data_IF_438504607625
#
_entry.id   IF_438504607625
#
_cell.length_a   1.000
_cell.length_b   1.000
_cell.length_c   1.000
_cell.angle_alpha   90.00
_cell.angle_beta   90.00
_cell.angle_gamma   90.00
#
_symmetry.space_group_name_H-M   'P 1'
#
loop_
_entity.id
_entity.type
_entity.pdbx_description
1 polymer ?
#
# COMPACT_ATOMS: atom_id res chain seq x y z
N UNK A 1 -29.87 -0.40 5.39
CA UNK A 1 -29.37 -0.65 3.86
C UNK A 1 -28.96 -0.19 3.21
N UNK A 2 -28.82 0.86 2.52
CA UNK A 2 -28.78 2.04 1.60
C UNK A 2 -27.18 2.70 1.76
N UNK A 3 -26.99 3.08 3.37
CA UNK A 3 -25.77 3.45 4.05
C UNK A 3 -24.64 2.15 4.04
N UNK A 4 -25.02 1.29 4.51
CA UNK A 4 -24.36 -0.14 4.24
C UNK A 4 -23.57 -0.13 3.16
N UNK A 5 -24.68 -0.03 2.37
CA UNK A 5 -24.21 -0.65 0.30
C UNK A 5 -23.26 0.73 0.10
N UNK A 6 -23.30 2.19 0.54
CA UNK A 6 -22.79 2.45 0.21
C UNK A 6 -21.53 2.71 0.99
N UNK A 7 -21.37 2.10 2.26
CA UNK A 7 -19.78 2.26 2.65
C UNK A 7 -18.98 1.47 2.06
N UNK A 8 -19.52 0.23 2.05
CA UNK A 8 -18.90 -1.23 0.88
C UNK A 8 -18.53 -1.06 -0.73
N UNK A 9 -19.22 0.22 -0.89
CA UNK A 9 -19.25 1.18 -2.55
C UNK A 9 -17.64 1.44 -2.59
N UNK A 10 -17.91 2.58 -1.40
CA UNK A 10 -16.29 3.38 -1.55
C UNK A 10 -15.41 2.59 -0.36
N UNK A 11 -15.72 1.00 0.19
CA UNK A 11 -14.41 0.82 0.46
C UNK A 11 -13.63 -0.58 -0.83
N UNK A 12 -14.59 -0.75 -1.49
CA UNK A 12 -14.19 -1.53 -3.16
C UNK A 12 -13.77 -0.29 -3.55
N UNK A 13 -14.40 1.19 -3.59
CA UNK A 13 -13.43 1.77 -5.14
C UNK A 13 -12.27 2.38 -4.43
N UNK A 14 -12.32 2.83 -2.90
CA UNK A 14 -10.41 2.68 -2.77
C UNK A 14 -9.78 1.67 -2.49
N UNK A 15 -10.27 0.46 -2.32
CA UNK A 15 -9.10 -0.91 -2.52
C UNK A 15 -8.60 -1.03 -4.24
N UNK A 16 -9.85 -0.94 -5.15
CA UNK A 16 -9.14 -0.48 -6.18
C UNK A 16 -9.29 0.53 -6.74
N UNK A 17 -8.73 1.94 -6.01
CA UNK A 17 -7.64 2.53 -6.49
C UNK A 17 -6.29 2.09 -6.26
N UNK A 18 -5.94 1.65 -4.83
CA UNK A 18 -5.01 0.88 -4.07
C UNK A 18 -4.47 0.06 -5.73
N UNK A 19 -5.43 -0.66 -6.34
CA UNK A 19 -5.43 -1.86 -7.07
C UNK A 19 -4.51 -1.42 -8.15
N UNK A 20 -4.88 -0.22 -8.61
CA UNK A 20 -4.85 0.42 -9.83
C UNK A 20 -3.18 1.42 -9.62
N UNK A 21 -3.05 1.54 -8.40
CA UNK A 21 -1.66 2.39 -8.78
C UNK A 21 -0.85 1.21 -8.30
N UNK A 22 -0.76 0.06 -7.91
CA UNK A 22 -0.06 -0.94 -8.06
C UNK A 22 0.27 -1.60 -9.76
N UNK A 23 -1.09 -1.39 -9.98
CA UNK A 23 -0.46 -2.01 -11.31
C UNK A 23 0.44 -1.26 -12.32
N UNK A 24 0.30 0.34 -12.27
CA UNK A 24 1.34 1.17 -12.78
C UNK A 24 2.45 1.42 -12.29
N UNK A 25 2.31 0.81 -11.15
CA UNK A 25 3.96 0.58 -10.97
C UNK A 25 4.34 -0.80 -11.54
N UNK A 26 4.12 -1.74 -11.49
CA UNK A 26 4.35 -3.16 -12.38
C UNK A 26 4.39 -2.34 -13.96
N UNK A 27 3.81 -1.60 -14.67
CA UNK A 27 3.63 -1.29 -15.60
C UNK A 27 4.74 -0.89 -16.15
N UNK A 28 5.22 0.51 -15.04
CA UNK A 28 6.37 1.00 -15.00
C UNK A 28 7.27 0.41 -14.91
N UNK A 29 7.65 -0.84 -14.08
CA UNK A 29 8.66 -1.19 -13.97
C UNK A 29 9.33 -2.06 -15.10
N UNK A 30 8.08 -2.91 -15.70
CA UNK A 30 8.04 -3.11 -16.83
C UNK A 30 8.78 -2.27 -18.38
N UNK A 31 7.76 -1.30 -18.44
CA UNK A 31 8.51 -0.72 -19.06
C UNK A 31 10.16 -0.22 -18.92
N UNK A 32 10.88 -0.21 -17.82
CA UNK A 32 11.75 0.26 -17.62
C UNK A 32 12.55 -1.14 -17.97
N UNK A 33 12.41 -2.56 -17.96
CA UNK A 33 13.36 -3.66 -18.39
C UNK A 33 13.13 -3.53 -19.67
N UNK A 34 11.98 -3.42 -20.29
CA UNK A 34 12.30 -3.22 -21.69
C UNK A 34 13.00 -2.26 -22.12
N UNK A 35 12.87 -1.03 -21.76
CA UNK A 35 14.04 0.11 -22.47
C UNK A 35 15.66 -0.33 -22.41
N UNK A 36 15.79 -1.39 -20.95
CA UNK A 36 17.00 -1.72 -20.71
C UNK A 36 16.97 -2.58 -22.01
N UNK A 37 16.78 -3.90 -22.47
CA UNK A 37 16.31 -4.70 -23.19
C UNK A 37 16.68 -4.01 -24.84
N UNK A 38 15.63 -3.26 -25.06
CA UNK A 38 15.83 -2.70 -26.46
C UNK A 38 17.28 -2.19 -26.45
N UNK A 39 17.62 -1.53 -25.53
CA UNK A 39 19.11 -0.87 -25.63
C UNK A 39 20.58 -1.73 -25.71
N UNK A 40 20.15 -2.65 -25.05
CA UNK A 40 21.14 -3.93 -25.07
C UNK A 40 21.27 -4.77 -26.66
N UNK A 41 20.11 -4.42 -27.46
CA UNK A 41 20.27 -5.21 -28.86
C UNK A 41 20.57 -4.35 -29.53
N UNK A 42 19.95 -2.35 -29.73
CA UNK A 42 20.95 -1.64 -30.79
C UNK A 42 21.15 -0.78 -29.73
N UNK A 43 22.89 -1.04 -29.52
CA UNK A 43 23.77 0.02 -28.55
C UNK A 43 23.67 1.41 -29.57
N UNK A 44 23.40 2.30 -28.66
CA UNK A 44 23.31 4.30 -29.67
C UNK A 44 24.32 4.90 -29.15
N UNK A 45 25.23 4.99 -30.32
CA UNK A 45 26.65 5.43 -30.47
C UNK A 45 26.62 6.68 -30.94
N UNK A 46 25.58 7.65 -31.48
CA UNK A 46 25.40 8.89 -31.39
C UNK A 46 24.37 9.59 -30.81
N UNK A 47 24.05 11.46 -30.39
CA UNK A 47 22.90 11.39 -29.64
C UNK A 47 22.19 12.01 -31.23
N UNK A 48 22.73 12.06 -32.11
CA UNK A 48 22.27 12.74 -33.34
C UNK A 48 21.16 11.38 -34.32
N UNK A 49 21.24 10.11 -33.75
CA UNK A 49 20.17 8.95 -34.13
C UNK A 49 18.74 9.43 -33.78
N UNK A 50 17.61 8.87 -34.57
CA UNK A 50 16.22 9.21 -34.08
C UNK A 50 16.04 7.91 -33.30
N UNK A 51 17.01 6.93 -32.83
CA UNK A 51 16.71 5.68 -32.07
C UNK A 51 16.92 6.55 -30.42
N UNK A 52 18.62 7.41 -30.32
CA UNK A 52 18.67 8.61 -29.04
C UNK A 52 17.08 8.95 -28.84
N UNK A 53 16.19 9.69 -29.59
CA UNK A 53 15.12 10.62 -29.55
C UNK A 53 14.00 10.37 -29.03
N UNK A 54 14.20 8.59 -29.29
CA UNK A 54 12.66 7.85 -29.20
C UNK A 54 13.09 6.90 -27.83
N UNK A 55 14.50 6.91 -27.29
CA UNK A 55 14.76 6.47 -26.13
C UNK A 55 14.42 7.60 -24.97
N UNK A 56 15.11 8.77 -25.45
CA UNK A 56 14.98 10.04 -24.95
C UNK A 56 13.33 10.29 -23.98
N UNK A 57 12.57 10.10 -25.30
CA UNK A 57 10.92 10.58 -24.83
C UNK A 57 10.50 9.17 -24.05
N UNK A 58 10.69 8.09 -24.68
CA UNK A 58 10.20 6.69 -23.87
C UNK A 58 10.86 6.81 -22.08
N UNK A 59 12.00 7.05 -21.93
CA UNK A 59 12.66 7.66 -20.44
C UNK A 59 11.87 8.90 -19.49
N UNK A 60 11.61 9.80 -20.86
CA UNK A 60 11.10 10.81 -19.75
C UNK A 60 9.33 10.56 -20.01
N UNK A 61 9.05 9.86 -20.37
CA UNK A 61 7.09 9.24 -20.05
C UNK A 61 7.57 8.65 -19.39
N UNK A 62 8.34 7.93 -18.55
CA UNK A 62 8.45 6.91 -17.62
C UNK A 62 8.94 7.47 -16.57
N UNK A 63 9.74 8.43 -16.32
CA UNK A 63 9.93 9.74 -15.22
C UNK A 63 8.63 10.00 -14.99
N UNK A 64 7.81 10.84 -15.94
CA UNK A 64 6.48 11.25 -16.03
C UNK A 64 5.35 10.63 -15.45
N UNK A 65 5.60 9.43 -15.75
CA UNK A 65 4.84 8.42 -15.35
C UNK A 65 4.52 8.39 -14.00
N UNK A 66 6.12 8.18 -13.22
CA UNK A 66 6.38 7.57 -12.11
C UNK A 66 6.22 9.17 -11.35
N UNK A 67 6.35 9.88 -11.41
CA UNK A 67 6.10 11.31 -10.66
C UNK A 67 4.80 11.14 -10.37
N UNK A 68 3.88 11.15 -11.79
CA UNK A 68 2.31 10.86 -11.26
C UNK A 68 1.79 9.81 -10.04
N UNK A 69 2.45 8.75 -10.37
CA UNK A 69 1.94 7.53 -9.30
C UNK A 69 2.66 8.23 -7.68
N UNK A 70 3.55 8.81 -7.84
CA UNK A 70 4.07 9.15 -6.66
C UNK A 70 2.59 10.43 -6.04
N UNK A 71 2.46 11.29 -7.20
CA UNK A 71 1.44 12.51 -6.32
C UNK A 71 -0.06 11.74 -6.23
N UNK A 72 -0.08 10.50 -6.99
CA UNK A 72 -1.84 9.83 -7.06
C UNK A 72 -1.56 9.29 -5.29
N UNK A 73 -0.26 8.28 -5.26
CA UNK A 73 -0.04 7.77 -4.10
C UNK A 73 -0.34 8.74 -2.86
N UNK A 74 -0.12 10.22 -3.10
CA UNK A 74 0.36 11.17 -1.80
C UNK A 74 -1.32 11.68 -1.90
N UNK A 75 -1.97 11.64 -2.34
CA UNK A 75 -3.80 12.14 -2.74
C UNK A 75 -4.32 10.89 -2.33
N UNK A 76 -3.79 9.63 -2.04
CA UNK A 76 -4.94 8.80 -1.71
C UNK A 76 -4.39 8.63 -0.28
N UNK A 77 -3.25 8.68 -0.30
CA UNK A 77 -2.71 8.90 1.69
C UNK A 77 -3.43 9.88 1.88
N UNK A 78 -3.65 10.85 1.87
CA UNK A 78 -4.16 12.21 2.63
C UNK A 78 -5.94 11.94 2.75
N UNK A 79 -6.42 11.25 1.63
CA UNK A 79 -7.48 10.91 1.90
C UNK A 79 -7.93 9.52 2.74
N UNK A 80 -7.37 8.56 1.99
CA UNK A 80 -7.74 7.36 2.89
C UNK A 80 -7.04 7.10 4.37
N UNK A 81 -5.73 8.01 4.68
CA UNK A 81 -5.69 8.03 5.96
C UNK A 81 -5.75 8.12 7.15
N UNK A 82 -6.73 9.55 7.18
CA UNK A 82 -8.24 9.56 7.45
C UNK A 82 -9.11 9.16 7.71
N UNK A 83 -9.53 8.10 6.81
CA UNK A 83 -10.66 7.07 6.78
C UNK A 83 -10.35 5.97 7.66
N UNK A 84 -9.01 5.32 7.38
CA UNK A 84 -8.21 4.60 8.21
C UNK A 84 -8.10 4.49 9.74
N UNK A 85 -7.56 5.85 9.90
CA UNK A 85 -7.45 6.41 11.25
C UNK A 85 -9.04 6.08 12.26
N UNK A 86 -9.73 6.77 11.91
CA UNK A 86 -11.12 7.06 12.12
C UNK A 86 -11.47 5.71 12.27
N UNK A 87 -11.35 4.36 10.98
CA UNK A 87 -11.96 2.92 10.90
C UNK A 87 -10.93 2.16 12.09
N UNK A 88 -9.47 2.39 12.82
CA UNK A 88 -9.06 1.80 13.68
C UNK A 88 -9.36 2.11 14.72
N UNK A 89 -10.15 3.31 15.49
CA UNK A 89 -10.73 3.90 16.51
C UNK A 89 -11.86 3.19 16.79
N UNK A 90 -12.55 3.52 15.19
CA UNK A 90 -13.83 2.72 15.92
C UNK A 90 -13.84 1.36 16.00
N UNK A 91 -12.53 0.38 15.37
CA UNK A 91 -12.48 -1.04 15.64
C UNK A 91 -12.49 -1.16 17.31
N UNK A 92 -10.95 -0.34 17.44
CA UNK A 92 -10.97 -0.21 18.96
C UNK A 92 -11.97 -0.16 20.25
N UNK A 93 -13.29 0.81 19.62
CA UNK A 93 -13.98 1.42 20.81
C UNK A 93 -15.31 0.35 20.81
N UNK A 94 -15.40 -0.69 19.63
CA UNK A 94 -16.20 -2.01 19.54
C UNK A 94 -15.54 -2.84 20.40
N UNK A 95 -14.02 -3.33 19.79
CA UNK A 95 -13.62 -4.34 20.71
C UNK A 95 -13.99 -3.98 22.54
N UNK A 96 -13.46 -2.52 22.99
CA UNK A 96 -13.60 -2.24 24.63
C UNK A 96 -15.17 -2.82 24.84
N UNK A 97 -16.02 -2.24 23.60
CA UNK A 97 -17.59 -2.29 24.14
C UNK A 97 -18.18 -3.96 24.50
N UNK A 98 -17.56 -4.65 23.66
CA UNK A 98 -17.97 -6.19 23.44
C UNK A 98 -17.01 -6.68 24.63
N UNK A 99 -16.15 -6.11 24.82
CA UNK A 99 -15.46 -6.80 26.09
C UNK A 99 -16.02 -6.92 27.31
N UNK A 100 -16.58 -5.67 28.15
CA UNK A 100 -17.61 -4.96 29.07
C UNK A 100 -18.88 -5.60 28.63
N UNK A 101 -19.21 -5.65 27.90
CA UNK A 101 -20.24 -6.87 27.74
C UNK A 101 -20.13 -8.31 28.09
N UNK A 102 -18.86 -9.17 27.64
CA UNK A 102 -18.59 -10.36 28.26
C UNK A 102 -18.64 -10.12 30.22
N UNK A 103 -17.79 -9.26 29.64
CA UNK A 103 -17.28 -9.14 31.51
C UNK A 103 -18.38 -9.60 32.37
N UNK A 104 -19.72 -8.50 32.08
CA UNK A 104 -20.62 -7.94 32.69
C UNK A 104 -22.04 -9.20 33.10
N UNK A 105 -22.14 -9.94 32.00
CA UNK A 105 -22.73 -11.31 31.72
C UNK A 105 -23.87 -10.72 31.37
N UNK A 106 -23.85 -9.28 30.39
CA UNK A 106 -25.27 -8.75 30.90
C UNK A 106 -26.39 -8.91 29.77
N UNK A 107 -25.67 -9.61 29.02
CA UNK A 107 -26.58 -10.31 27.13
C UNK A 107 -26.15 -12.06 27.10
N UNK A 108 -27.22 -12.29 26.19
CA UNK A 108 -27.49 -14.00 26.08
C UNK A 108 -26.35 -14.02 24.53
N UNK A 109 -26.40 -14.97 24.71
CA UNK A 109 -24.92 -15.83 23.69
C UNK A 109 -25.35 -14.85 22.06
N UNK A 110 -26.45 -14.44 21.83
CA UNK A 110 -27.28 -13.82 20.37
C UNK A 110 -26.48 -12.35 20.13
N UNK A 111 -26.27 -11.60 21.41
CA UNK A 111 -25.65 -10.32 21.21
C UNK A 111 -24.24 -10.35 21.17
N UNK A 112 -23.54 -11.47 22.19
CA UNK A 112 -22.34 -11.57 22.04
C UNK A 112 -21.99 -11.97 20.47
N UNK A 113 -22.80 -12.69 19.65
CA UNK A 113 -22.29 -13.05 18.51
C UNK A 113 -22.54 -12.23 17.47
N UNK A 114 -23.79 -11.05 17.81
CA UNK A 114 -23.99 -10.29 16.83
C UNK A 114 -22.76 -9.05 16.96
N UNK A 115 -22.37 -9.17 17.65
CA UNK A 115 -21.24 -7.91 18.04
C UNK A 115 -19.92 -8.83 17.16
N UNK A 116 -19.79 -9.49 17.59
CA UNK A 116 -18.42 -10.64 17.14
C UNK A 116 -18.40 -10.65 15.66
N UNK A 117 -19.69 -11.37 14.95
CA UNK A 117 -19.40 -10.74 13.59
C UNK A 117 -19.35 -9.61 13.09
N UNK A 118 -19.32 -8.33 13.88
CA UNK A 118 -19.37 -6.97 13.62
C UNK A 118 -17.84 -6.88 13.44
N UNK A 119 -17.43 -7.14 14.74
CA UNK A 119 -15.48 -7.02 15.05
C UNK A 119 -14.75 -7.68 14.48
N UNK A 120 -14.98 -9.02 13.91
CA UNK A 120 -14.36 -9.92 12.98
C UNK A 120 -14.61 -8.99 11.07
N UNK A 121 -15.72 -8.84 10.82
CA UNK A 121 -16.33 -7.77 9.71
C UNK A 121 -14.78 -7.05 9.51
N UNK A 122 -15.20 -5.91 10.89
CA UNK A 122 -14.59 -4.86 10.40
C UNK A 122 -12.48 -5.10 10.34
N UNK A 123 -12.08 -5.47 10.93
CA UNK A 123 -11.20 -6.55 11.13
C UNK A 123 -10.65 -7.16 9.70
N UNK A 124 -11.56 -7.72 8.93
CA UNK A 124 -11.35 -8.31 7.53
C UNK A 124 -10.92 -6.99 6.44
N UNK A 125 -12.05 -6.27 6.84
CA UNK A 125 -11.90 -4.72 5.86
C UNK A 125 -10.44 -4.41 5.83
N UNK A 126 -9.94 -4.02 7.62
CA UNK A 126 -8.65 -3.74 7.80
C UNK A 126 -7.50 -4.65 7.29
N UNK A 127 -7.49 -5.80 7.33
CA UNK A 127 -6.64 -6.42 6.34
C UNK A 127 -6.30 -6.34 5.09
N UNK A 128 -8.10 -6.50 4.58
CA UNK A 128 -7.71 -6.46 2.79
C UNK A 128 -7.15 -4.75 2.48
N UNK A 129 -7.29 -3.92 2.91
CA UNK A 129 -6.46 -2.46 3.44
C UNK A 129 -5.03 -2.77 3.28
N UNK A 130 -4.50 -3.59 4.34
CA UNK A 130 -3.26 -3.38 4.89
C UNK A 130 -2.78 -4.64 3.74
N UNK A 131 -3.25 -5.33 3.34
CA UNK A 131 -2.59 -6.49 2.20
C UNK A 131 -2.42 -5.57 1.01
N UNK A 132 -3.51 -4.93 0.08
CA UNK A 132 -2.73 -4.37 -0.45
C UNK A 132 -2.11 -2.79 -0.17
N UNK A 133 -1.71 -2.29 0.64
CA UNK A 133 -1.18 -1.48 1.12
C UNK A 133 0.61 -2.04 1.11
N UNK A 134 0.80 -2.87 1.51
CA UNK A 134 1.77 -4.12 1.42
C UNK A 134 2.70 -4.39 0.32
N UNK A 135 1.20 -4.90 -0.80
CA UNK A 135 1.65 -4.95 -2.19
C UNK A 135 1.79 -3.82 -2.79
N UNK A 136 1.85 -2.85 -2.78
CA UNK A 136 2.07 -1.44 -3.22
C UNK A 136 3.74 -1.33 -3.03
N UNK A 137 3.87 -1.23 -1.72
CA UNK A 137 5.03 -1.40 -0.89
C UNK A 137 5.84 -1.75 -1.78
N UNK A 138 5.87 -3.00 -1.48
CA UNK A 138 6.55 -4.52 -2.47
C UNK A 138 6.67 -4.10 -4.02
N UNK A 139 5.57 -3.61 -4.58
CA UNK A 139 5.45 -3.12 -6.42
C UNK A 139 6.90 -2.18 -6.31
N UNK A 140 6.51 -0.92 -5.13
CA UNK A 140 7.30 0.23 -5.22
C UNK A 140 8.94 -0.19 -5.52
N UNK A 141 9.32 -0.79 -4.31
CA UNK A 141 10.63 -1.54 -4.30
C UNK A 141 11.27 -2.81 -5.77
N UNK A 142 10.53 -2.72 -6.60
CA UNK A 142 10.83 -3.69 -7.35
C UNK A 142 10.89 -2.40 -8.88
N UNK A 143 10.50 -1.52 -8.91
CA UNK A 143 10.94 -0.32 -9.61
C UNK A 143 12.57 0.15 -9.56
N UNK A 144 12.33 -0.27 -8.27
CA UNK A 144 14.09 0.46 -7.72
C UNK A 144 15.37 -0.31 -8.69
N UNK A 145 14.53 -1.75 -8.24
CA UNK A 145 15.06 -3.01 -8.98
C UNK A 145 15.32 -3.14 -10.55
N UNK A 146 14.08 -2.56 -10.40
CA UNK A 146 14.18 -2.62 -12.42
C UNK A 146 15.18 -1.45 -13.38
N UNK A 147 15.16 -0.36 -11.93
CA UNK A 147 16.01 0.57 -12.88
C UNK A 147 17.42 0.43 -12.77
N UNK A 148 17.47 -0.35 -11.49
CA UNK A 148 19.20 -0.99 -11.22
C UNK A 148 20.03 -1.65 -12.20
N UNK A 149 18.82 -2.86 -12.76
CA UNK A 149 19.20 -4.02 -13.78
C UNK A 149 19.59 -3.07 -15.31
N UNK A 150 18.54 -2.18 -15.12
CA UNK A 150 18.48 -1.52 -16.64
C UNK A 150 19.80 -0.39 -16.43
N UNK A 151 20.55 0.27 -15.34
CA UNK A 151 21.62 0.70 -15.62
C UNK A 151 22.94 -0.06 -16.17
N UNK A 152 22.86 -1.14 -15.24
CA UNK A 152 23.74 -2.10 -16.25
C UNK A 152 23.97 -2.46 -17.60
N UNK A 153 22.55 -2.40 -18.75
CA UNK A 153 23.06 -2.17 -19.46
C UNK A 153 23.13 -1.02 -20.37
N UNK A 154 23.05 0.66 -19.68
CA UNK A 154 23.30 1.67 -20.32
C UNK A 154 24.75 2.03 -20.08
N UNK A 155 25.84 1.13 -19.25
CA UNK A 155 26.98 1.31 -19.50
C UNK A 155 27.90 1.90 -20.74
N UNK A 156 27.36 2.16 -22.00
CA UNK A 156 27.44 2.92 -23.03
C UNK A 156 26.88 4.07 -23.54
N UNK A 157 25.67 4.25 -22.87
CA UNK A 157 24.57 5.32 -23.19
C UNK A 157 25.12 6.78 -22.94
N UNK A 158 24.84 7.96 -23.79
CA UNK A 158 25.15 8.82 -23.59
C UNK A 158 24.29 9.75 -21.76
N UNK A 159 25.88 10.39 -21.69
CA UNK A 159 25.22 11.16 -20.08
C UNK A 159 23.88 11.78 -19.79
N UNK A 160 23.06 12.47 -20.16
CA UNK A 160 21.91 12.63 -20.17
C UNK A 160 20.85 11.73 -19.88
N UNK A 161 20.76 10.22 -20.40
CA UNK A 161 20.15 9.46 -20.25
C UNK A 161 20.37 8.68 -18.78
N UNK A 162 21.66 8.69 -19.22
CA UNK A 162 22.19 7.83 -17.59
C UNK A 162 22.15 8.74 -16.17
N UNK A 163 22.34 9.84 -16.31
CA UNK A 163 21.72 11.04 -15.10
C UNK A 163 19.77 10.77 -14.83
N UNK A 164 19.10 11.05 -16.04
CA UNK A 164 17.64 10.80 -15.42
C UNK A 164 17.62 9.53 -15.41
N UNK A 165 18.00 7.86 -15.40
CA UNK A 165 17.48 7.01 -15.01
C UNK A 165 18.09 6.59 -13.91
N UNK A 166 19.61 7.78 -13.37
CA UNK A 166 19.72 7.36 -11.52
C UNK A 166 19.22 7.90 -10.84
N UNK A 167 18.14 9.50 -11.29
CA UNK A 167 17.61 9.77 -10.53
C UNK A 167 16.24 9.50 -10.17
N UNK A 168 15.88 8.26 -11.58
CA UNK A 168 15.01 7.84 -11.26
C UNK A 168 14.96 6.18 -10.20
N UNK A 169 15.74 6.03 -10.17
CA UNK A 169 16.35 4.83 -9.18
C UNK A 169 16.35 5.58 -8.03
N UNK A 170 17.04 6.92 -7.54
CA UNK A 170 17.72 7.29 -6.81
C UNK A 170 16.09 7.68 -6.04
N UNK A 171 15.40 8.37 -6.47
CA UNK A 171 13.73 8.72 -6.31
C UNK A 171 12.86 6.91 -5.65
N UNK A 172 13.45 5.69 -6.39
CA UNK A 172 12.24 4.37 -6.27
C UNK A 172 13.02 3.69 -5.10
N UNK A 173 14.35 4.15 -4.83
CA UNK A 173 14.65 3.71 -3.69
C UNK A 173 14.09 3.96 -2.05
N UNK A 174 13.57 5.28 -2.27
CA UNK A 174 12.23 5.49 -1.26
C UNK A 174 10.53 4.65 -1.40
N UNK A 175 10.36 3.66 -1.01
CA UNK A 175 9.15 2.49 -1.00
C UNK A 175 7.72 3.75 -0.93
N UNK A 176 6.90 3.66 -1.98
CA UNK A 176 5.33 4.09 -1.76
C UNK A 176 5.15 3.26 -0.68
N UNK A 177 4.21 3.63 0.20
CA UNK A 177 3.74 3.37 0.93
C UNK A 177 2.35 4.18 1.68
N UNK A 178 1.24 4.05 1.94
CA UNK A 178 0.26 4.59 3.05
C UNK A 178 0.19 4.85 4.05
N UNK A 179 -0.51 5.42 4.65
CA UNK A 179 -0.14 5.56 6.20
C UNK A 179 -1.85 5.60 6.91
N UNK A 180 -2.07 4.92 8.05
CA UNK A 180 -3.27 5.18 8.65
C UNK A 180 -3.03 6.49 9.51
N UNK A 181 -3.22 8.05 8.48
CA UNK A 181 -3.15 9.11 9.81
C UNK A 181 -1.87 9.87 9.79
N UNK A 182 -0.69 9.20 9.45
CA UNK A 182 0.67 9.04 10.21
C UNK A 182 0.69 8.67 11.11
N UNK A 183 0.18 7.66 11.38
CA UNK A 183 0.53 6.97 12.28
C UNK A 183 1.38 5.87 12.37
N UNK A 184 0.71 4.80 11.36
CA UNK A 184 1.36 3.68 11.38
C UNK A 184 1.01 3.06 9.52
N UNK A 185 2.27 2.84 8.92
CA UNK A 185 2.05 2.52 7.59
C UNK A 185 0.80 0.92 7.29
N UNK A 186 0.21 1.16 6.06
CA UNK A 186 -0.72 0.23 5.84
C UNK A 186 0.41 -1.35 5.39
N UNK A 187 0.61 -1.92 5.97
CA UNK A 187 1.57 -3.43 5.81
C UNK A 187 0.53 -4.06 6.62
N UNK A 188 1.21 -5.35 5.92
CA UNK A 188 0.75 -7.00 6.98
C UNK A 188 1.33 -7.56 8.70
N UNK A 189 2.41 -6.31 8.56
CA UNK A 189 2.89 -6.63 9.57
C UNK A 189 2.30 -5.58 11.00
N UNK A 190 2.01 -4.22 10.28
CA UNK A 190 1.32 -2.98 11.26
C UNK A 190 -0.05 -4.02 11.54
N UNK A 191 -0.60 -4.84 10.49
CA UNK A 191 -2.00 -5.44 11.25
C UNK A 191 -1.90 -6.97 11.57
N UNK A 192 -0.94 -7.54 12.07
CA UNK A 192 -0.07 -8.45 13.18
C UNK A 192 -0.01 -7.84 14.31
N UNK A 193 0.56 -6.70 14.15
CA UNK A 193 0.79 -6.04 15.40
C UNK A 193 -0.79 -5.20 16.22
N UNK A 194 -1.48 -4.79 15.61
CA UNK A 194 -2.65 -4.50 16.18
C UNK A 194 -3.70 -5.81 16.47
N UNK A 195 -3.35 -6.99 15.86
CA UNK A 195 -4.21 -7.67 16.62
C UNK A 195 -3.56 -8.39 18.07
N UNK A 196 -2.18 -8.70 18.06
CA UNK A 196 -1.51 -8.51 18.89
C UNK A 196 -1.62 -8.11 20.44
N UNK A 197 -1.74 -6.64 19.99
CA UNK A 197 -1.98 -5.75 20.66
C UNK A 197 -3.49 -6.03 21.54
N UNK A 198 -4.57 -6.31 20.79
CA UNK A 198 -6.06 -6.51 20.71
C UNK A 198 -5.82 -7.74 21.66
N UNK A 199 -5.18 -8.76 21.16
CA UNK A 199 -5.55 -9.97 22.23
C UNK A 199 -4.60 -9.67 22.89
N UNK A 200 -3.58 -9.51 23.76
CA UNK A 200 -2.62 -8.91 24.89
C UNK A 200 -4.40 -8.35 26.02
N UNK A 201 -4.69 -7.26 25.29
CA UNK A 201 -5.41 -6.21 26.09
C UNK A 201 -6.64 -7.64 26.62
N UNK A 202 -7.36 -8.27 25.67
CA UNK A 202 -8.29 -9.49 25.80
C UNK A 202 -7.98 -10.04 26.82
N UNK A 203 -6.15 -10.79 26.98
CA UNK A 203 -5.37 -11.60 28.16
C UNK A 203 -5.97 -11.28 28.78
N UNK A 204 -5.36 -9.76 29.28
CA UNK A 204 -5.04 -9.03 30.37
C UNK A 204 -6.35 -8.99 31.37
N UNK A 205 -8.04 -8.57 30.66
CA UNK A 205 -9.47 -8.65 30.88
C UNK A 205 -9.92 -9.66 31.67
N UNK A 206 -9.54 -10.85 30.41
CA UNK A 206 -9.53 -12.16 31.16
C UNK A 206 -9.32 -12.67 32.45
N UNK A 207 -7.72 -12.54 32.73
CA UNK A 207 -7.58 -12.50 33.97
C UNK A 207 -7.85 -12.01 35.14
N UNK A 208 -8.27 -10.56 34.93
CA UNK A 208 -8.73 -9.58 36.01
C UNK A 208 -9.92 -10.91 36.08
N UNK A 209 -10.84 -11.02 35.36
CA UNK A 209 -12.20 -11.68 35.38
C UNK A 209 -11.70 -13.24 36.35
N UNK A 210 -10.63 -13.83 35.96
CA UNK A 210 -10.64 -14.97 36.34
C UNK A 210 -10.11 -15.19 38.13
N UNK A 211 -9.44 -13.82 38.36
CA UNK A 211 -9.23 -13.18 39.91
C UNK A 211 -10.21 -13.02 40.44
N UNK A 212 -11.05 -12.75 40.44
CA UNK A 212 -12.87 -12.53 41.21
C UNK A 212 -14.10 -13.19 40.91
N UNK A 213 -13.41 -14.43 40.66
CA UNK A 213 -14.19 -15.83 41.02
C UNK A 213 -13.82 -16.60 41.71
#
# INVERSE_FOLDING_TARGET
MHAVVMTMALDSFNVSLIAQLRIQLTLLSKKIVSLARDMSQKPIYSPETSSYHELHYRLEKCVRHHQTIIRNVGLLERRLGSILLAQSISIGAVACFQMFQIATSANGVQQVGKFGCYLTTMLTELFVYCWFGDDLITESEKVALAAYEALSSLQGCPLPITRSLLLLMQRAQRPLYITAGGFFPLSRESYVAVLNVSYSFFAILRNFKEEEE
#
